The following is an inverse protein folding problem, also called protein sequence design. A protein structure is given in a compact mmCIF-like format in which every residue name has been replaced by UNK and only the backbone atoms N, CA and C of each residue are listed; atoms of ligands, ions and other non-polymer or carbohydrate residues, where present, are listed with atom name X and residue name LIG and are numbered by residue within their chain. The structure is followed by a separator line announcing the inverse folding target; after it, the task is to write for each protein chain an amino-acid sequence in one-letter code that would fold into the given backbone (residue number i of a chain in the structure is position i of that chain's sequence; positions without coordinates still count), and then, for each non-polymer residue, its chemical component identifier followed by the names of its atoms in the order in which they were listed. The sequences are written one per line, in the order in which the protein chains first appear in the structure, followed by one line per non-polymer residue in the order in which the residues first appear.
data_IF_432690211756
#
_entry.id   IF_432690211756
#
_cell.length_a   1.000
_cell.length_b   1.000
_cell.length_c   1.000
_cell.angle_alpha   90.00
_cell.angle_beta   90.00
_cell.angle_gamma   90.00
#
_symmetry.space_group_name_H-M   'P 1'
#
loop_
_entity.id
_entity.type
_entity.pdbx_description
1 polymer ?
#
# COMPACT_ATOMS: atom_id res chain seq x y z
N UNK A 1 -19.44 3.46 21.48
CA UNK A 1 -18.47 4.39 21.43
C UNK A 1 -17.85 3.79 19.86
N UNK A 2 -17.38 5.35 19.37
CA UNK A 2 -16.85 5.09 18.51
C UNK A 2 -15.50 4.99 18.52
N UNK A 3 -15.13 3.76 17.62
CA UNK A 3 -13.83 2.93 17.67
C UNK A 3 -12.78 4.41 17.27
N UNK A 4 -11.51 4.48 18.21
CA UNK A 4 -10.77 5.53 17.90
C UNK A 4 -10.21 5.75 16.68
N UNK A 5 -9.52 6.71 16.29
CA UNK A 5 -9.09 7.07 14.88
C UNK A 5 -8.23 6.21 14.25
N UNK A 6 -7.67 5.32 13.72
CA UNK A 6 -6.95 3.96 13.13
C UNK A 6 -6.53 3.02 13.72
N UNK A 7 -7.95 3.29 14.75
CA UNK A 7 -7.83 1.99 15.99
C UNK A 7 -8.39 0.91 15.47
N UNK A 8 -7.84 -0.73 15.34
CA UNK A 8 -9.09 -1.60 14.85
C UNK A 8 -8.99 -2.81 16.54
N UNK A 9 -10.11 -2.21 16.90
CA UNK A 9 -10.94 -3.61 17.32
C UNK A 9 -10.06 -4.38 17.08
N UNK A 10 -9.99 -5.33 18.31
CA UNK A 10 -9.35 -6.96 18.04
C UNK A 10 -10.29 -7.80 18.66
N UNK A 11 -9.73 -9.32 18.29
CA UNK A 11 -11.30 -10.67 18.53
C UNK A 11 -11.53 -10.35 19.97
N UNK A 12 -10.83 -10.51 20.74
CA UNK A 12 -11.22 -9.96 22.62
C UNK A 12 -12.41 -8.87 22.92
N UNK A 13 -12.25 -7.81 21.20
CA UNK A 13 -13.44 -6.85 21.77
C UNK A 13 -12.94 -6.22 22.56
N UNK A 14 -11.79 -6.07 23.27
CA UNK A 14 -11.45 -5.48 24.29
C UNK A 14 -10.39 -4.36 24.21
N UNK A 15 -9.25 -5.14 23.32
CA UNK A 15 -8.07 -4.44 23.13
C UNK A 15 -8.20 -4.14 21.29
N UNK A 16 -7.61 -3.11 21.00
CA UNK A 16 -6.88 -2.51 19.86
C UNK A 16 -5.58 -2.74 19.27
N UNK A 17 -5.11 -2.44 18.09
CA UNK A 17 -4.21 -2.29 17.50
C UNK A 17 -4.45 -1.00 16.81
N UNK A 18 -2.81 -0.44 16.42
CA UNK A 18 -2.59 0.58 15.41
C UNK A 18 -1.92 -0.24 14.31
N UNK A 19 -1.31 0.89 13.15
CA UNK A 19 -0.88 0.81 12.65
C UNK A 19 -0.06 2.08 12.30
N UNK A 20 0.91 2.72 12.39
CA UNK A 20 1.56 3.46 12.28
C UNK A 20 1.94 4.25 10.43
N UNK A 21 2.18 4.77 9.97
CA UNK A 21 2.26 4.72 8.54
C UNK A 21 4.13 4.73 8.31
N UNK A 22 4.64 3.77 7.66
CA UNK A 22 5.99 3.77 7.16
C UNK A 22 5.94 3.36 5.83
N UNK A 23 6.00 4.52 5.58
CA UNK A 23 6.20 4.42 3.82
C UNK A 23 6.96 3.87 3.30
N UNK A 24 6.81 3.22 2.05
CA UNK A 24 7.82 2.25 1.56
C UNK A 24 8.16 0.80 2.73
N UNK A 25 7.88 0.75 3.61
CA UNK A 25 8.12 -0.18 4.59
C UNK A 25 9.76 0.76 5.28
N UNK A 26 10.52 1.35 4.76
CA UNK A 26 11.40 1.82 5.17
C UNK A 26 11.09 2.71 6.51
N UNK A 27 12.45 2.13 7.46
CA UNK A 27 12.78 2.39 9.17
C UNK A 27 13.96 3.51 9.20
N UNK A 28 14.10 4.09 10.37
CA UNK A 28 15.50 4.49 10.96
C UNK A 28 15.49 3.98 12.13
N UNK A 29 16.86 4.21 12.64
CA UNK A 29 17.11 3.84 13.78
C UNK A 29 15.96 4.56 15.23
N UNK A 30 16.15 5.72 14.42
CA UNK A 30 14.95 6.66 15.29
C UNK A 30 13.57 6.56 15.41
N UNK A 31 12.95 5.97 14.46
CA UNK A 31 11.90 5.22 14.51
C UNK A 31 11.51 4.11 15.23
N UNK A 32 12.49 3.17 14.94
CA UNK A 32 12.74 2.19 15.74
C UNK A 32 12.55 1.93 17.21
N UNK A 33 13.52 3.02 17.69
CA UNK A 33 13.69 3.18 19.09
C UNK A 33 12.40 4.17 19.97
N UNK A 34 11.97 5.00 18.70
CA UNK A 34 10.44 5.57 18.85
C UNK A 34 9.61 4.47 19.10
N UNK A 35 8.99 3.22 18.63
CA UNK A 35 8.36 1.95 18.46
C UNK A 35 9.16 1.52 19.97
N UNK A 36 9.63 1.06 19.88
CA UNK A 36 10.53 0.31 21.55
C UNK A 36 10.10 0.91 22.59
N UNK A 37 10.24 2.60 22.38
CA UNK A 37 10.10 3.35 23.70
C UNK A 37 8.41 2.96 24.53
N UNK A 38 7.63 3.72 23.11
CA UNK A 38 5.79 3.08 23.05
C UNK A 38 5.65 2.10 23.47
N UNK A 39 5.81 0.84 23.04
CA UNK A 39 5.57 -0.43 23.26
C UNK A 39 5.82 -0.51 24.71
N UNK A 40 7.22 -0.30 25.23
CA UNK A 40 7.43 -0.69 27.05
C UNK A 40 6.06 0.25 27.73
N UNK A 41 6.61 1.59 27.58
CA UNK A 41 5.80 2.59 27.87
C UNK A 41 4.26 1.66 28.41
N UNK A 42 3.42 1.81 27.01
CA UNK A 42 2.14 1.33 27.29
C UNK A 42 2.10 -0.19 27.30
N UNK A 43 3.05 -0.99 27.66
CA UNK A 43 2.90 -2.29 27.92
C UNK A 43 2.00 -3.18 26.12
N UNK A 44 2.42 -2.43 25.69
CA UNK A 44 1.95 -3.39 24.15
C UNK A 44 2.67 -4.12 23.60
N UNK A 45 1.94 -5.43 23.89
CA UNK A 45 2.47 -6.57 24.06
C UNK A 45 3.21 -7.07 22.10
N UNK A 46 2.60 -7.11 21.62
CA UNK A 46 3.05 -7.59 20.02
C UNK A 46 3.37 -5.94 19.12
N UNK A 47 4.38 -6.79 18.58
CA UNK A 47 4.72 -5.69 17.31
C UNK A 47 5.06 -6.90 16.09
N UNK A 48 4.26 -6.57 15.41
CA UNK A 48 3.71 -7.48 13.96
C UNK A 48 4.14 -6.93 12.72
N UNK A 49 5.23 -7.18 12.19
CA UNK A 49 5.55 -7.10 10.49
C UNK A 49 4.69 -7.10 9.80
N UNK A 50 3.58 -6.43 8.97
CA UNK A 50 2.90 -6.51 8.07
C UNK A 50 3.01 -7.27 6.43
N UNK A 51 2.42 -7.73 6.22
CA UNK A 51 2.65 -8.44 4.60
C UNK A 51 2.79 -7.09 3.26
N UNK A 52 1.99 -6.14 4.45
CA UNK A 52 2.97 -4.76 3.73
C UNK A 52 3.35 -4.00 3.43
N UNK A 53 4.88 -4.55 4.32
CA UNK A 53 6.18 -4.03 4.69
C UNK A 53 6.07 -2.88 5.93
N UNK A 54 4.80 -3.02 6.68
CA UNK A 54 4.18 -2.17 8.04
C UNK A 54 4.82 -2.74 9.36
N UNK A 55 4.61 -2.12 10.57
CA UNK A 55 4.35 -2.15 11.53
C UNK A 55 3.46 -2.46 12.42
N UNK A 56 2.51 -3.43 12.85
CA UNK A 56 1.11 -3.30 13.66
C UNK A 56 1.48 -3.16 14.91
N UNK A 57 1.00 -2.18 16.09
CA UNK A 57 1.36 -2.70 17.23
C UNK A 57 -0.03 -2.94 18.05
N UNK A 58 -0.16 -4.06 18.89
CA UNK A 58 -1.33 -4.58 19.28
C UNK A 58 -1.57 -5.22 20.45
N UNK A 59 -2.97 -4.42 21.22
CA UNK A 59 -2.72 -5.26 22.33
C UNK A 59 -2.91 -3.90 23.78
N UNK A 60 -3.29 -2.99 23.11
CA UNK A 60 -3.60 -2.19 23.81
C UNK A 60 -5.48 -1.48 24.16
N UNK A 61 -5.29 -1.19 25.37
CA UNK A 61 -6.87 -0.43 25.50
C UNK A 61 -7.31 0.54 25.18
N UNK A 62 -8.42 0.59 25.25
CA UNK A 62 -9.29 1.75 24.10
C UNK A 62 -8.59 3.31 24.73
N UNK A 63 -8.19 3.45 25.79
CA UNK A 63 -7.88 4.95 26.25
C UNK A 63 -6.33 5.06 26.35
N UNK A 64 -5.63 3.78 26.23
CA UNK A 64 -4.00 4.05 25.87
C UNK A 64 -3.83 4.43 24.50
N UNK A 65 -5.00 4.04 23.03
CA UNK A 65 -4.64 4.42 21.70
C UNK A 65 -4.47 5.84 21.12
N UNK A 66 -5.30 6.85 22.31
CA UNK A 66 -4.83 8.57 21.92
C UNK A 66 -3.38 8.67 22.64
N UNK A 67 -3.45 8.75 23.54
CA UNK A 67 -1.61 8.91 24.33
C UNK A 67 -0.83 8.12 23.56
N UNK A 68 -0.88 7.24 23.20
CA UNK A 68 0.26 6.54 21.65
C UNK A 68 0.38 7.17 20.98
N UNK A 69 -1.14 7.41 19.98
CA UNK A 69 -0.73 8.63 19.28
C UNK A 69 -0.10 10.12 19.13
N UNK A 70 0.08 10.62 20.02
CA UNK A 70 -0.06 11.58 20.78
C UNK A 70 2.06 11.72 20.83
N UNK A 71 2.74 10.46 21.46
CA UNK A 71 3.69 10.05 21.49
C UNK A 71 4.35 9.76 20.02
N UNK A 72 3.98 9.01 18.96
CA UNK A 72 4.45 8.71 17.99
C UNK A 72 4.57 9.96 17.27
N UNK A 73 3.17 10.92 17.12
CA UNK A 73 3.25 12.32 16.34
C UNK A 73 3.39 11.59 14.42
N UNK A 74 2.67 10.27 14.38
CA UNK A 74 3.09 10.18 12.95
C UNK A 74 1.68 10.10 12.04
N UNK A 75 1.41 9.96 11.27
CA UNK A 75 0.36 10.18 10.52
C UNK A 75 -0.08 8.45 10.66
N UNK A 76 -1.58 8.31 10.47
CA UNK A 76 -2.43 6.86 10.93
C UNK A 76 -2.15 6.05 9.47
N UNK A 77 -2.01 4.90 10.07
CA UNK A 77 -1.05 4.05 8.36
C UNK A 77 -2.66 3.79 7.35
N UNK A 78 -3.63 3.80 8.12
CA UNK A 78 -4.95 3.51 7.86
C UNK A 78 -5.14 2.72 7.15
N UNK A 79 -5.13 0.93 7.72
CA UNK A 79 -5.12 -0.02 7.47
C UNK A 79 -6.96 -0.59 7.43
N UNK A 80 -8.13 0.17 7.49
CA UNK A 80 -9.06 -0.66 7.76
C UNK A 80 -9.97 0.15 6.79
N UNK A 81 -9.59 1.53 6.58
CA UNK A 81 -10.17 2.42 5.05
C UNK A 81 -10.23 1.92 4.17
N UNK A 82 -10.96 2.42 3.13
CA UNK A 82 -11.62 2.29 1.68
C UNK A 82 -10.36 3.32 1.02
N UNK A 83 -8.96 2.98 1.33
CA UNK A 83 -8.22 3.47 0.69
C UNK A 83 -6.71 2.89 0.22
N UNK A 84 -5.58 4.19 -0.35
CA UNK A 84 -4.61 3.06 -0.30
C UNK A 84 -4.07 2.31 1.60
N UNK A 85 -3.84 1.15 1.09
CA UNK A 85 -3.33 0.32 2.49
C UNK A 85 -1.72 0.89 2.55
N UNK A 86 -0.81 0.20 1.44
CA UNK A 86 0.03 0.24 1.32
C UNK A 86 0.75 0.76 0.11
N UNK A 87 2.24 1.30 -0.38
CA UNK A 87 3.00 1.11 -1.41
C UNK A 87 4.04 -0.18 -0.77
N UNK A 88 4.26 -1.15 -1.35
CA UNK A 88 5.43 -1.85 -1.53
C UNK A 88 6.49 -2.07 -2.20
N UNK A 89 7.81 -1.75 -1.67
CA UNK A 89 8.72 -1.55 -2.69
C UNK A 89 9.94 -1.74 -2.55
N UNK A 90 10.70 -2.44 -3.37
CA UNK A 90 11.60 -3.27 -3.50
C UNK A 90 12.91 -1.81 -3.33
N UNK A 91 14.57 -2.24 -3.11
CA UNK A 91 15.17 -1.23 -3.18
C UNK A 91 15.85 -1.21 -3.81
N UNK A 92 15.24 -1.31 -5.57
CA UNK A 92 15.37 -0.24 -6.70
C UNK A 92 16.90 -0.12 -6.91
N UNK A 93 17.08 0.81 -7.93
CA UNK A 93 18.63 1.39 -7.94
C UNK A 93 19.10 2.65 -6.72
N UNK A 94 18.47 2.50 -5.58
CA UNK A 94 19.16 2.91 -4.46
C UNK A 94 19.82 2.16 -3.80
N UNK A 95 19.88 0.82 -3.43
CA UNK A 95 20.59 -0.28 -2.97
C UNK A 95 20.60 -1.40 -3.70
N UNK A 96 19.76 -1.86 -4.58
CA UNK A 96 19.84 -3.53 -4.73
C UNK A 96 20.84 -3.68 -6.20
N UNK A 97 21.97 -4.09 -6.74
CA UNK A 97 23.06 -4.18 -7.72
C UNK A 97 22.01 -4.46 -9.17
N UNK A 98 20.96 -5.40 -8.59
CA UNK A 98 19.77 -5.37 -10.05
C UNK A 98 18.76 -4.88 -9.90
N UNK A 99 19.01 -3.32 -9.56
CA UNK A 99 18.02 -2.42 -9.47
C UNK A 99 18.16 -1.89 -11.44
N UNK A 100 17.21 -1.31 -11.92
CA UNK A 100 16.86 -1.50 -13.12
C UNK A 100 15.93 0.40 -13.12
N UNK A 101 15.38 0.53 -12.30
CA UNK A 101 14.54 2.13 -11.74
C UNK A 101 14.71 2.10 -10.34
N UNK A 102 14.39 3.35 -9.87
CA UNK A 102 13.91 3.69 -8.49
C UNK A 102 12.83 3.53 -8.37
N UNK A 103 12.64 2.25 -7.34
CA UNK A 103 11.30 1.92 -6.66
C UNK A 103 11.27 2.52 -5.74
N UNK A 104 12.18 2.92 -4.77
CA UNK A 104 12.21 3.08 -3.73
C UNK A 104 11.72 5.12 -3.49
N UNK A 105 12.01 5.62 -4.40
CA UNK A 105 11.71 7.20 -4.95
C UNK A 105 10.10 7.01 -5.41
N UNK A 106 9.99 6.24 -6.30
CA UNK A 106 8.47 6.36 -6.93
C UNK A 106 7.61 5.67 -5.99
N UNK A 107 7.53 4.92 -5.38
CA UNK A 107 7.00 4.31 -4.25
C UNK A 107 6.80 4.89 -3.05
N UNK A 108 7.58 5.55 -3.07
CA UNK A 108 7.39 7.19 -1.54
C UNK A 108 6.33 8.28 -2.26
N UNK A 109 6.38 8.75 -3.62
CA UNK A 109 5.87 9.87 -4.31
C UNK A 109 4.32 9.22 -4.47
N UNK A 110 4.22 8.19 -4.77
CA UNK A 110 2.50 7.55 -4.88
C UNK A 110 2.00 7.37 -3.79
N UNK A 111 2.73 6.94 -2.77
CA UNK A 111 2.13 6.69 -1.32
C UNK A 111 1.79 8.35 -0.91
N UNK A 112 2.57 9.07 -0.82
CA UNK A 112 2.32 10.56 -0.80
C UNK A 112 1.04 11.04 -1.17
N UNK A 113 1.09 11.19 -2.87
CA UNK A 113 0.17 11.79 -3.41
C UNK A 113 -1.51 10.87 -3.27
N UNK A 114 -1.49 9.78 -2.75
CA UNK A 114 -2.70 9.34 -2.58
C UNK A 114 -2.98 8.87 -0.58
N UNK A 115 -2.20 9.69 -0.15
CA UNK A 115 -2.44 9.30 1.32
C UNK A 115 -3.89 9.67 1.41
N UNK A 116 -5.29 9.17 2.23
CA UNK A 116 -6.04 9.72 3.03
C UNK A 116 -7.55 9.55 1.54
N UNK A 117 -6.53 9.10 0.18
CA UNK A 117 -7.85 9.55 -0.72
C UNK A 117 -8.48 7.99 -0.88
N UNK A 118 -10.00 8.74 -1.01
CA UNK A 118 -10.89 7.36 -1.38
C UNK A 118 -11.08 6.70 -2.20
N UNK A 119 -11.14 5.42 -2.03
CA UNK A 119 -11.13 4.73 -3.25
C UNK A 119 -12.96 3.83 -3.16
N UNK A 120 -13.22 3.01 -4.04
CA UNK A 120 -14.26 1.58 -3.99
C UNK A 120 -14.50 0.75 -2.46
N UNK A 121 -13.10 0.50 -3.32
CA UNK A 121 -12.49 -0.57 -2.35
C UNK A 121 -10.83 -0.29 -1.75
N UNK A 122 -10.61 -1.27 -0.68
CA UNK A 122 -8.72 -1.02 -0.20
C UNK A 122 -7.73 -1.22 -1.70
N UNK A 123 -6.76 -0.35 -2.05
CA UNK A 123 -5.93 -0.89 -2.85
C UNK A 123 -4.66 -0.40 -2.13
N UNK A 124 -3.77 -1.54 -3.31
CA UNK A 124 -2.47 -1.83 -2.56
C UNK A 124 -1.22 -2.17 -3.64
N UNK A 125 -0.55 -1.19 -3.58
CA UNK A 125 0.82 -0.90 -5.02
C UNK A 125 2.12 -2.11 -4.63
N UNK A 126 2.65 -2.16 -5.57
CA UNK A 126 3.54 -3.18 -5.40
C UNK A 126 4.51 -2.35 -6.83
N UNK A 127 5.90 -1.83 -6.16
CA UNK A 127 6.87 -1.17 -7.31
C UNK A 127 8.18 -1.82 -7.28
N UNK A 128 8.19 -2.91 -8.35
CA UNK A 128 9.53 -3.47 -8.45
C UNK A 128 11.05 -2.49 -9.22
N UNK A 129 11.75 -2.15 -9.21
CA UNK A 129 12.77 -1.95 -10.05
C UNK A 129 13.35 -2.60 -11.02
N UNK A 130 13.21 -3.53 -10.82
CA UNK A 130 13.54 -4.54 -12.31
C UNK A 130 12.39 -5.65 -11.95
N UNK A 131 12.47 -6.85 -13.09
CA UNK A 131 11.79 -7.49 -13.84
C UNK A 131 11.52 -8.58 -12.30
N UNK A 132 12.61 -8.91 -11.35
CA UNK A 132 12.80 -10.02 -10.39
C UNK A 132 11.07 -9.86 -9.52
N UNK A 133 10.53 -8.80 -9.74
CA UNK A 133 9.16 -8.37 -8.99
C UNK A 133 9.54 -8.31 -7.92
N UNK A 134 10.39 -8.24 -6.42
CA UNK A 134 10.34 -8.25 -4.99
C UNK A 134 9.33 -7.30 -4.52
N UNK A 135 8.75 -6.58 -5.27
CA UNK A 135 7.95 -5.62 -4.44
C UNK A 135 6.71 -6.54 -4.93
N UNK A 136 6.33 -7.63 -5.65
CA UNK A 136 5.23 -8.33 -5.65
C UNK A 136 4.03 -7.92 -6.32
N UNK A 137 4.94 -7.01 -6.92
CA UNK A 137 4.30 -6.11 -8.83
C UNK A 137 3.03 -7.00 -9.03
N UNK A 138 3.18 -8.27 -9.68
CA UNK A 138 2.06 -8.87 -10.21
C UNK A 138 1.16 -9.32 -9.65
N UNK A 139 0.65 -9.20 -8.40
CA UNK A 139 -0.53 -9.43 -7.34
C UNK A 139 -0.68 -8.43 -6.45
N UNK A 140 -0.29 -7.33 -7.13
CA UNK A 140 -0.92 -6.13 -6.30
C UNK A 140 -1.98 -5.36 -7.05
N UNK A 141 -2.83 -4.75 -6.64
CA UNK A 141 -4.40 -4.23 -7.09
C UNK A 141 -3.63 -3.44 -8.88
N UNK A 142 -2.40 -2.13 -8.30
CA UNK A 142 -1.92 -1.87 -9.00
C UNK A 142 -0.38 -2.12 -8.89
N UNK A 143 0.57 -2.80 -10.25
CA UNK A 143 1.81 -3.22 -9.92
C UNK A 143 2.75 -2.07 -11.27
N UNK A 144 3.60 -1.71 -10.27
CA UNK A 144 4.89 -1.10 -11.43
C UNK A 144 6.23 -1.88 -11.50
N UNK A 145 6.95 -2.12 -12.60
CA UNK A 145 7.92 -2.91 -12.94
C UNK A 145 8.94 -2.16 -13.77
N UNK A 146 10.15 -1.89 -13.12
CA UNK A 146 10.81 -1.48 -13.65
C UNK A 146 11.62 -2.20 -15.29
N UNK A 147 11.64 -1.87 -16.22
CA UNK A 147 12.65 -2.14 -17.50
C UNK A 147 13.64 -1.19 -17.33
N UNK A 148 14.09 -1.64 -18.86
CA UNK A 148 15.53 -0.62 -18.82
C UNK A 148 14.96 0.37 -19.93
N UNK A 149 13.90 0.07 -20.78
CA UNK A 149 12.94 0.97 -21.42
C UNK A 149 12.11 1.97 -20.66
N UNK A 150 12.14 1.52 -19.58
CA UNK A 150 10.89 2.37 -18.48
C UNK A 150 10.16 1.31 -17.80
N UNK A 151 8.73 2.07 -17.15
CA UNK A 151 7.97 1.64 -16.36
C UNK A 151 7.10 0.42 -17.31
N UNK A 152 6.69 -0.77 -16.61
CA UNK A 152 5.28 -1.63 -17.26
C UNK A 152 4.31 -1.40 -15.80
N UNK A 153 3.22 -1.10 -16.47
CA UNK A 153 2.22 -0.92 -15.43
C UNK A 153 1.08 -2.08 -15.29
N UNK A 154 0.57 -2.93 -14.69
CA UNK A 154 0.00 -3.90 -14.07
C UNK A 154 -1.08 -3.20 -13.42
N UNK A 155 -2.64 -4.47 -13.83
CA UNK A 155 -3.35 -3.98 -12.86
C UNK A 155 -4.35 -5.22 -12.49
N UNK A 156 -5.02 -5.31 -11.57
CA UNK A 156 -5.84 -6.13 -11.40
C UNK A 156 -5.55 -7.74 -10.80
N UNK A 157 -4.24 -7.12 -9.86
CA UNK A 157 -3.44 -8.42 -9.32
C UNK A 157 -3.85 -8.73 -7.93
N UNK A 158 -3.78 -9.79 -7.37
CA UNK A 158 -4.72 -10.10 -6.15
C UNK A 158 -3.63 -11.11 -5.83
N UNK A 159 -3.51 -11.24 -3.84
CA UNK A 159 -2.49 -11.76 -3.45
C UNK A 159 -3.57 -12.91 -2.40
N UNK A 160 -4.71 -12.56 -2.85
CA UNK A 160 -5.89 -13.14 -1.77
C UNK A 160 -6.74 -14.63 -1.88
N UNK A 161 -7.67 -14.39 -1.27
CA UNK A 161 -8.60 -15.94 -1.50
C UNK A 161 -8.60 -16.71 -3.04
N UNK A 162 -8.24 -15.73 -3.87
CA UNK A 162 -8.53 -15.94 -5.06
C UNK A 162 -7.26 -15.58 -6.03
N UNK A 163 -6.13 -16.10 -5.82
CA UNK A 163 -5.03 -15.36 -6.09
C UNK A 163 -5.14 -14.87 -8.18
N UNK A 164 -4.64 -13.85 -8.25
CA UNK A 164 -4.80 -13.68 -10.07
C UNK A 164 -3.29 -12.13 -9.87
N UNK A 165 -2.70 -12.99 -11.28
CA UNK A 165 -2.12 -12.35 -11.94
C UNK A 165 -2.23 -11.25 -12.62
N UNK A 166 -1.95 -9.49 -12.11
CA UNK A 166 -2.93 -8.45 -13.11
C UNK A 166 -2.21 -8.44 -14.43
N UNK A 167 -2.68 -8.13 -15.13
CA UNK A 167 -2.90 -7.58 -16.55
C UNK A 167 -2.34 -6.83 -17.18
N UNK A 168 -1.07 -6.83 -17.72
CA UNK A 168 -0.53 -5.35 -18.34
C UNK A 168 -1.36 -4.39 -18.97
N UNK A 169 -1.52 -3.28 -18.18
CA UNK A 169 -2.29 -1.95 -18.99
C UNK A 169 -1.04 -1.11 -20.11
N UNK A 170 0.11 -0.74 -19.85
CA UNK A 170 1.51 -0.25 -20.89
C UNK A 170 2.16 -0.71 -20.17
N UNK A 171 3.45 -0.71 -21.19
CA UNK A 171 4.67 -0.95 -20.99
C UNK A 171 6.14 0.15 -21.65
N UNK A 172 6.85 0.61 -21.39
CA UNK A 172 8.06 1.35 -21.66
C UNK A 172 7.36 2.95 -21.85
N UNK A 173 7.40 3.09 -20.55
CA UNK A 173 6.83 4.53 -19.91
C UNK A 173 7.68 5.23 -19.08
N UNK A 174 8.29 6.10 -19.14
CA UNK A 174 8.28 7.33 -18.31
C UNK A 174 8.10 7.13 -16.79
N UNK A 175 8.83 7.39 -15.95
CA UNK A 175 7.55 7.51 -14.68
C UNK A 175 6.65 8.25 -14.64
N UNK A 176 6.38 9.75 -15.12
CA UNK A 176 5.27 10.30 -15.42
C UNK A 176 4.29 9.94 -15.83
N UNK A 177 4.94 9.32 -17.22
CA UNK A 177 3.79 8.85 -18.10
C UNK A 177 3.34 7.46 -17.31
N UNK A 178 3.81 6.62 -16.28
CA UNK A 178 3.67 5.66 -15.42
C UNK A 178 2.52 6.01 -14.90
N UNK A 179 2.78 7.39 -13.93
CA UNK A 179 2.27 8.26 -12.62
C UNK A 179 0.75 8.63 -13.78
N UNK A 180 1.16 9.32 -14.88
CA UNK A 180 -0.21 9.47 -14.88
C UNK A 180 -1.28 8.54 -15.55
N UNK A 181 -1.04 7.68 -16.14
CA UNK A 181 -1.93 6.31 -16.67
C UNK A 181 -2.19 6.28 -15.54
N UNK A 182 -1.54 5.55 -14.06
CA UNK A 182 -2.30 5.15 -13.28
C UNK A 182 -3.16 5.96 -12.95
N UNK A 183 -3.15 7.43 -12.41
CA UNK A 183 -4.39 8.71 -12.50
C UNK A 183 -5.51 8.15 -13.07
N UNK A 184 -5.27 7.67 -14.35
CA UNK A 184 -6.58 7.82 -15.18
C UNK A 184 -6.97 6.66 -14.90
N UNK A 185 -6.42 5.73 -14.71
CA UNK A 185 -6.93 3.93 -13.80
C UNK A 185 -7.42 4.10 -12.98
N UNK A 186 -7.20 5.06 -12.07
CA UNK A 186 -7.94 5.09 -10.52
C UNK A 186 -8.94 5.90 -10.56
N UNK A 187 -8.88 7.45 -11.49
CA UNK A 187 -10.21 8.03 -11.83
C UNK A 187 -11.31 6.99 -12.25
N UNK A 188 -11.01 5.90 -13.56
CA UNK A 188 -11.65 5.21 -14.39
C UNK A 188 -12.59 4.21 -13.19
N UNK A 189 -11.25 3.64 -12.56
CA UNK A 189 -12.19 2.57 -11.14
C UNK A 189 -12.91 3.41 -10.37
N UNK A 190 -12.47 4.06 -10.27
CA UNK A 190 -13.29 4.92 -8.89
C UNK A 190 -14.92 5.36 -9.35
N UNK A 191 -15.52 5.80 -11.10
CA UNK A 191 -16.10 5.67 -11.75
C UNK A 191 -17.36 4.63 -11.89
N UNK A 192 -16.46 3.81 -12.17
CA UNK A 192 -17.26 2.34 -12.99
C UNK A 192 -16.76 1.18 -12.12
N UNK A 193 -16.69 1.04 -11.28
CA UNK A 193 -16.56 -0.34 -10.63
C UNK A 193 -17.65 -0.56 -9.74
N UNK A 194 -18.15 0.36 -8.83
CA UNK A 194 -19.47 0.42 -7.73
C UNK A 194 -18.95 0.21 -6.57
N UNK A 195 -19.90 0.48 -5.14
CA UNK A 195 -18.96 0.30 -4.12
C UNK A 195 -18.33 -1.25 -3.67
N UNK A 196 -17.16 -0.87 -2.60
CA UNK A 196 -16.78 -2.09 -2.37
C UNK A 196 -16.18 -3.27 -2.72
N UNK A 197 -16.42 -3.07 -4.83
CA UNK A 197 -15.34 -3.73 -5.85
C UNK A 197 -14.14 -3.78 -5.74
N UNK A 198 -13.26 -4.96 -5.19
CA UNK A 198 -11.37 -4.80 -5.89
C UNK A 198 -11.45 -4.51 -7.10
N UNK A 199 -9.87 -3.89 -7.27
CA UNK A 199 -9.21 -3.54 -8.79
C UNK A 199 -9.87 -5.03 -9.16
N UNK A 200 -9.07 -6.17 -8.96
CA UNK A 200 -8.96 -7.39 -9.33
C UNK A 200 -10.18 -8.21 -9.98
N UNK A 201 -11.76 -7.83 -9.23
CA UNK A 201 -12.64 -8.26 -9.63
C UNK A 201 -13.19 -7.46 -10.99
N UNK A 202 -12.99 -6.01 -10.76
CA UNK A 202 -13.42 -5.15 -11.87
C UNK A 202 -12.38 -4.97 -13.15
N UNK A 203 -11.33 -5.61 -12.96
CA UNK A 203 -10.31 -5.73 -14.37
C UNK A 203 -11.07 -7.33 -14.88
N UNK A 204 -11.25 -8.33 -13.94
CA UNK A 204 -11.96 -9.47 -14.18
C UNK A 204 -13.30 -9.30 -15.33
N UNK A 205 -13.87 -8.54 -14.57
CA UNK A 205 -15.67 -8.12 -15.11
C UNK A 205 -15.60 -7.65 -16.57
N UNK A 206 -14.58 -5.87 -16.12
CA UNK A 206 -14.54 -4.91 -17.34
C UNK A 206 -13.88 -5.92 -18.62
N UNK A 207 -12.67 -6.29 -18.45
CA UNK A 207 -11.67 -6.94 -19.77
C UNK A 207 -10.67 -6.13 -19.46
N UNK A 208 -9.13 -6.19 -19.45
CA UNK A 208 -7.85 -5.36 -20.00
C UNK A 208 -8.36 -4.26 -21.18
N UNK A 209 -8.52 -4.78 -22.35
CA UNK A 209 -8.77 -4.53 -23.23
C UNK A 209 -9.62 -3.79 -23.46
N UNK A 210 -10.52 -3.21 -23.01
CA UNK A 210 -12.37 -2.44 -23.03
C UNK A 210 -11.37 -1.24 -21.71
N UNK A 211 -10.66 -1.72 -20.69
CA UNK A 211 -9.91 -0.57 -19.99
C UNK A 211 -9.19 -0.10 -20.53
N UNK A 212 -8.40 -0.42 -21.54
CA UNK A 212 -7.09 0.47 -22.08
C UNK A 212 -7.53 0.95 -23.47
N UNK A 213 -9.10 1.06 -24.10
CA UNK A 213 -9.85 1.70 -24.87
C UNK A 213 -10.23 2.54 -24.67
N UNK A 214 -10.29 2.62 -22.92
CA UNK A 214 -11.39 3.65 -21.98
C UNK A 214 -10.42 4.93 -21.75
N UNK A 215 -8.89 4.59 -21.27
CA UNK A 215 -7.97 5.22 -20.64
C UNK A 215 -6.90 5.97 -21.41
N UNK A 216 -6.29 4.63 -22.86
CA UNK A 216 -5.21 4.84 -23.22
C UNK A 216 -5.67 5.52 -24.53
#
# INVERSE_FOLDING_TARGET
MTTPDGAILQRDKETYAIVPRTPAGMLTPDVLETIAYVCRKYEVPIIKITSGQRMALVGMKEEQVEPIWEELKWKVGRATELCVHYVQACPGTAVCKLGVQDSLGFGLEIEEALYGKPFPAKVKFGVSGCPMCCGESRVRDIGIIGTKKGWEVVVGGNSGPRPRIGDTLAKDLTQEEAWALIEKFLEYYRENSGKRVRISKFVEKEGIEAIKAAIL
#
